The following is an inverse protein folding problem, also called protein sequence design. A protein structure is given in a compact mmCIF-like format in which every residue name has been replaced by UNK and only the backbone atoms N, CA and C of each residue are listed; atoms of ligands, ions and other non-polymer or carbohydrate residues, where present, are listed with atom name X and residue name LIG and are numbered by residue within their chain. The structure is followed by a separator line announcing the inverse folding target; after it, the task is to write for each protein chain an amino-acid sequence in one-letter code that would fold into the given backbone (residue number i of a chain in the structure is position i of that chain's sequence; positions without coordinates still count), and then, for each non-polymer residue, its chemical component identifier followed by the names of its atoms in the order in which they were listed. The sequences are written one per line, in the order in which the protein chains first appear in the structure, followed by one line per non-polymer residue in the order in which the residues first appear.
data_IF_987984364772
#
_entry.id   IF_987984364772
#
_cell.length_a   1.000
_cell.length_b   1.000
_cell.length_c   1.000
_cell.angle_alpha   90.00
_cell.angle_beta   90.00
_cell.angle_gamma   90.00
#
_symmetry.space_group_name_H-M   'P 1'
#
loop_
_entity.id
_entity.type
_entity.pdbx_description
1 polymer ?
#
# COMPACT_ATOMS: atom_id res chain seq x y z
N UNK A 1 18.08 -15.75 -35.84
CA UNK A 1 18.67 -14.18 -35.39
C UNK A 1 17.78 -13.14 -34.51
N UNK A 2 16.62 -12.75 -35.34
CA UNK A 2 15.37 -12.06 -34.49
C UNK A 2 15.15 -12.97 -33.50
N UNK A 3 14.39 -14.27 -33.70
CA UNK A 3 14.02 -15.00 -32.99
C UNK A 3 14.90 -15.21 -31.50
N UNK A 4 16.32 -15.83 -31.42
CA UNK A 4 17.43 -15.33 -30.43
C UNK A 4 16.86 -14.07 -29.62
N UNK A 5 16.49 -12.89 -30.19
CA UNK A 5 17.05 -11.29 -29.61
C UNK A 5 15.34 -11.53 -28.94
N UNK A 6 14.75 -12.34 -29.48
CA UNK A 6 12.99 -11.64 -28.94
C UNK A 6 12.89 -12.71 -27.34
N UNK A 7 13.21 -13.84 -27.92
CA UNK A 7 13.91 -15.03 -26.94
C UNK A 7 14.52 -14.52 -24.93
N UNK A 8 15.42 -13.89 -25.30
CA UNK A 8 16.36 -13.49 -24.66
C UNK A 8 15.20 -12.34 -23.82
N UNK A 9 14.62 -11.13 -24.64
CA UNK A 9 13.87 -10.59 -24.02
C UNK A 9 12.90 -10.94 -23.23
N UNK A 10 12.03 -12.37 -24.17
CA UNK A 10 10.82 -12.74 -23.08
C UNK A 10 11.54 -13.29 -21.72
N UNK A 11 12.98 -14.07 -21.91
CA UNK A 11 13.41 -14.40 -20.57
C UNK A 11 13.71 -13.32 -19.48
N UNK A 12 14.22 -12.05 -19.86
CA UNK A 12 14.06 -11.00 -19.52
C UNK A 12 13.21 -10.37 -18.55
N UNK A 13 11.63 -10.40 -19.17
CA UNK A 13 10.27 -10.09 -18.60
C UNK A 13 9.98 -11.51 -17.24
N UNK A 14 10.59 -12.45 -17.85
CA UNK A 14 9.76 -13.49 -17.46
C UNK A 14 10.88 -13.60 -15.71
N UNK A 15 12.23 -12.49 -15.97
CA UNK A 15 12.24 -12.95 -14.62
C UNK A 15 11.71 -12.07 -13.39
N UNK A 16 10.65 -11.20 -13.39
CA UNK A 16 9.42 -11.05 -12.73
C UNK A 16 9.07 -12.01 -11.68
N UNK A 17 8.80 -13.38 -12.61
CA UNK A 17 8.12 -14.46 -12.07
C UNK A 17 9.01 -15.02 -10.76
N UNK A 18 8.92 -15.60 -9.65
CA UNK A 18 9.67 -16.28 -8.92
C UNK A 18 10.51 -17.20 -9.04
N UNK A 19 11.79 -17.71 -8.76
CA UNK A 19 12.95 -18.62 -8.82
C UNK A 19 12.46 -19.87 -9.36
N UNK A 20 11.47 -19.82 -8.30
CA UNK A 20 10.70 -21.60 -8.61
C UNK A 20 9.91 -22.15 -9.63
N UNK A 21 9.08 -21.46 -10.16
CA UNK A 21 8.33 -20.94 -10.71
C UNK A 21 8.47 -20.77 -12.26
N UNK A 22 10.12 -19.92 -12.74
CA UNK A 22 10.51 -20.22 -13.53
C UNK A 22 11.30 -21.72 -13.71
N UNK A 23 11.80 -21.84 -13.20
CA UNK A 23 12.48 -23.03 -13.28
C UNK A 23 11.81 -24.54 -13.90
N UNK A 24 9.93 -24.24 -13.27
CA UNK A 24 9.25 -25.23 -13.79
C UNK A 24 8.74 -24.72 -15.38
N UNK A 25 8.08 -23.52 -15.67
CA UNK A 25 7.38 -23.41 -16.48
C UNK A 25 7.98 -21.85 -17.76
N UNK A 26 8.83 -21.51 -17.34
CA UNK A 26 9.53 -21.06 -18.30
C UNK A 26 9.31 -21.27 -19.71
N UNK A 27 9.89 -22.51 -19.45
CA UNK A 27 10.67 -22.82 -21.06
C UNK A 27 8.63 -23.18 -22.25
N UNK A 28 8.55 -23.84 -20.84
CA UNK A 28 6.64 -23.50 -21.59
C UNK A 28 6.14 -22.65 -22.54
N UNK A 29 6.16 -21.21 -21.08
CA UNK A 29 5.67 -20.07 -21.37
C UNK A 29 6.04 -19.25 -22.77
N UNK A 30 8.22 -19.79 -22.87
CA UNK A 30 8.48 -19.21 -23.94
C UNK A 30 8.51 -19.80 -24.98
N UNK A 31 8.01 -21.09 -25.02
CA UNK A 31 7.99 -21.97 -26.55
C UNK A 31 6.10 -21.21 -26.90
N UNK A 32 5.68 -21.48 -26.00
CA UNK A 32 3.90 -20.75 -26.24
C UNK A 32 4.09 -19.36 -26.93
N UNK A 33 4.89 -18.37 -26.39
CA UNK A 33 5.15 -17.11 -26.84
C UNK A 33 5.57 -16.82 -28.21
N UNK A 34 6.44 -17.67 -28.70
CA UNK A 34 7.21 -17.86 -29.47
C UNK A 34 6.76 -18.45 -30.56
N UNK A 35 6.26 -19.91 -30.24
CA UNK A 35 5.68 -21.04 -31.34
C UNK A 35 4.36 -19.67 -32.33
N UNK A 36 3.58 -18.67 -31.41
CA UNK A 36 2.17 -18.14 -32.16
C UNK A 36 2.55 -17.00 -33.02
N UNK A 37 3.82 -16.29 -32.99
CA UNK A 37 4.70 -15.22 -33.62
C UNK A 37 5.07 -15.26 -34.65
N UNK A 38 4.73 -14.31 -36.01
CA UNK A 38 5.56 -14.22 -37.18
C UNK A 38 6.96 -13.64 -37.32
N UNK A 39 8.07 -14.60 -37.42
CA UNK A 39 9.32 -14.46 -37.73
C UNK A 39 10.42 -13.42 -37.32
N UNK A 40 9.52 -11.73 -37.87
CA UNK A 40 9.78 -10.75 -38.01
C UNK A 40 10.44 -10.25 -36.61
N UNK A 41 9.37 -9.97 -35.89
CA UNK A 41 9.49 -9.63 -34.27
C UNK A 41 10.49 -9.29 -33.77
N UNK A 42 11.23 -8.34 -33.35
CA UNK A 42 12.84 -8.68 -32.18
C UNK A 42 11.78 -7.76 -30.72
N UNK A 43 11.29 -6.98 -30.66
CA UNK A 43 10.64 -6.91 -29.27
C UNK A 43 9.11 -7.49 -29.36
N UNK A 44 8.77 -7.81 -27.93
CA UNK A 44 7.80 -7.98 -27.44
C UNK A 44 6.75 -7.02 -27.85
N UNK A 45 5.43 -7.65 -27.74
CA UNK A 45 4.33 -6.25 -28.24
C UNK A 45 4.47 -5.84 -26.53
N UNK A 46 4.18 -4.59 -26.47
CA UNK A 46 3.66 -4.10 -25.12
C UNK A 46 2.50 -5.11 -24.44
N UNK A 47 1.61 -5.26 -24.88
CA UNK A 47 0.24 -5.74 -24.74
C UNK A 47 1.14 -7.90 -24.18
N UNK A 48 2.09 -8.42 -24.66
CA UNK A 48 2.60 -9.53 -23.89
C UNK A 48 3.46 -8.87 -22.81
N UNK A 49 4.35 -8.03 -22.97
CA UNK A 49 4.94 -7.21 -21.89
C UNK A 49 4.31 -7.48 -20.76
N UNK A 50 3.02 -6.53 -20.96
CA UNK A 50 2.06 -6.51 -19.64
C UNK A 50 1.48 -7.86 -19.43
N UNK A 51 1.06 -8.49 -20.06
CA UNK A 51 0.50 -9.45 -19.97
C UNK A 51 1.52 -10.76 -18.74
N UNK A 52 2.64 -10.36 -19.08
CA UNK A 52 3.67 -11.11 -18.33
C UNK A 52 3.61 -11.05 -17.29
N UNK A 53 3.70 -9.59 -17.05
CA UNK A 53 3.98 -8.86 -15.57
C UNK A 53 2.67 -9.41 -14.96
N UNK A 54 1.81 -8.76 -15.73
CA UNK A 54 0.42 -9.11 -14.80
C UNK A 54 0.33 -10.43 -14.13
N UNK A 55 0.83 -11.62 -15.00
CA UNK A 55 0.78 -13.09 -14.86
C UNK A 55 2.04 -13.29 -13.65
N UNK A 56 3.21 -12.18 -13.58
CA UNK A 56 4.11 -12.90 -12.65
C UNK A 56 3.78 -11.86 -11.12
N UNK A 57 2.51 -11.06 -11.07
CA UNK A 57 2.30 -10.46 -10.23
C UNK A 57 1.18 -11.29 -9.51
N UNK A 58 0.19 -12.64 -10.54
CA UNK A 58 -0.69 -13.05 -10.00
C UNK A 58 -0.04 -14.39 -9.05
N UNK A 59 1.18 -14.79 -9.40
CA UNK A 59 2.06 -15.93 -8.97
C UNK A 59 2.74 -15.66 -7.95
N UNK A 60 3.29 -14.39 -8.09
CA UNK A 60 3.75 -13.85 -6.45
C UNK A 60 2.44 -13.67 -5.48
N UNK A 61 1.01 -13.51 -5.99
CA UNK A 61 -0.23 -12.92 -4.93
C UNK A 61 -1.02 -14.58 -4.68
N UNK A 62 0.14 -15.32 -5.25
CA UNK A 62 -0.36 -16.31 -4.59
C UNK A 62 -1.44 -17.07 -5.29
N UNK A 63 -2.08 -16.56 -5.94
CA UNK A 63 -3.61 -17.15 -6.61
C UNK A 63 -3.55 -18.38 -7.04
N UNK A 64 -2.19 -19.02 -6.88
CA UNK A 64 -2.10 -20.53 -7.41
C UNK A 64 -1.91 -21.37 -6.02
N UNK A 65 -2.51 -20.83 -4.84
CA UNK A 65 -2.12 -21.30 -3.94
C UNK A 65 -2.80 -22.14 -3.32
N UNK A 66 -2.98 -23.39 -2.17
CA UNK A 66 -3.90 -24.46 -2.20
C UNK A 66 -5.00 -23.78 -1.12
N UNK A 67 -4.86 -22.86 -0.24
CA UNK A 67 -5.69 -22.08 0.10
C UNK A 67 -6.18 -20.58 -0.15
N UNK A 68 -6.39 -20.01 -1.05
CA UNK A 68 -6.05 -18.59 -2.15
C UNK A 68 -6.85 -17.77 -0.75
N UNK A 69 -8.45 -18.05 -0.50
CA UNK A 69 -8.98 -17.35 0.95
C UNK A 69 -8.23 -17.11 1.88
N UNK A 70 -7.85 -18.24 2.37
CA UNK A 70 -7.18 -17.86 3.94
C UNK A 70 -5.38 -17.25 3.72
N UNK A 71 -4.89 -17.42 2.40
CA UNK A 71 -3.64 -16.59 2.26
C UNK A 71 -3.88 -15.10 2.08
N UNK A 72 -5.37 -14.82 1.05
CA UNK A 72 -5.57 -13.31 0.89
C UNK A 72 -6.02 -12.50 1.73
N UNK A 73 -7.00 -12.78 3.03
CA UNK A 73 -7.19 -12.48 4.34
C UNK A 73 -5.77 -12.29 4.85
N UNK A 74 -5.35 -13.15 5.47
CA UNK A 74 -3.88 -13.01 6.14
C UNK A 74 -3.07 -12.35 5.90
N UNK A 75 -2.43 -12.10 4.35
CA UNK A 75 -1.45 -11.25 3.51
C UNK A 75 -2.41 -10.08 3.72
N UNK A 76 -3.48 -10.04 3.78
CA UNK A 76 -4.16 -8.58 3.20
C UNK A 76 -4.33 -7.82 4.20
N UNK A 77 -4.53 -8.35 5.86
CA UNK A 77 -4.14 -7.89 6.77
C UNK A 77 -2.57 -7.07 7.69
N UNK A 78 -1.59 -7.95 7.09
CA UNK A 78 -0.30 -7.82 7.22
C UNK A 78 0.07 -6.60 6.09
N UNK A 79 -0.14 -6.80 5.10
CA UNK A 79 -0.09 -5.46 4.10
C UNK A 79 -0.45 -4.52 4.62
N UNK A 80 -2.44 -4.62 5.06
CA UNK A 80 -3.06 -3.22 5.74
C UNK A 80 -2.24 -2.86 6.95
N UNK A 81 -1.59 -3.62 7.94
CA UNK A 81 -0.63 -3.10 9.04
C UNK A 81 0.79 -2.68 8.30
N UNK A 82 1.24 -2.60 7.27
CA UNK A 82 2.20 -2.28 6.88
C UNK A 82 1.82 -0.91 6.26
N UNK A 83 0.91 -0.64 5.56
CA UNK A 83 -0.08 0.19 5.10
C UNK A 83 -0.49 1.24 6.18
N UNK A 84 -0.71 1.17 7.06
CA UNK A 84 -1.22 1.89 7.99
C UNK A 84 -0.03 2.60 8.78
N UNK A 85 0.64 1.36 9.15
CA UNK A 85 1.98 2.44 9.99
C UNK A 85 2.59 3.36 8.84
N UNK A 86 3.56 3.03 7.63
CA UNK A 86 4.06 3.11 6.73
C UNK A 86 3.30 4.75 6.23
N UNK A 87 2.08 5.09 6.00
CA UNK A 87 0.91 6.28 5.86
C UNK A 87 1.12 6.92 7.53
N UNK A 88 1.39 6.43 8.48
CA UNK A 88 1.12 7.77 10.13
C UNK A 88 3.12 7.66 10.35
N UNK A 89 3.74 7.26 9.69
CA UNK A 89 5.50 7.60 9.47
C UNK A 89 5.09 8.30 8.81
N UNK A 90 4.57 8.60 7.32
CA UNK A 90 4.95 10.01 6.30
C UNK A 90 4.36 10.91 6.90
N UNK A 91 2.68 10.98 8.15
CA UNK A 91 1.93 12.10 8.36
C UNK A 91 3.10 12.70 9.40
N UNK A 92 4.05 11.64 10.39
CA UNK A 92 4.59 12.26 11.22
C UNK A 92 5.34 12.96 11.37
N UNK A 93 6.40 12.37 9.95
CA UNK A 93 7.39 12.80 9.10
C UNK A 93 7.01 14.40 8.85
N UNK A 94 6.03 14.49 8.12
CA UNK A 94 5.22 16.20 7.47
C UNK A 94 4.88 17.20 9.03
N UNK A 95 4.48 16.31 10.00
CA UNK A 95 4.31 16.99 11.14
C UNK A 95 5.28 17.89 11.57
N UNK A 96 6.54 17.03 11.64
CA UNK A 96 7.59 17.58 12.21
C UNK A 96 8.30 18.68 11.17
N UNK A 97 8.11 18.35 10.24
CA UNK A 97 8.85 19.46 9.13
C UNK A 97 7.96 20.61 9.43
N UNK A 98 6.70 20.71 9.53
CA UNK A 98 5.48 21.88 9.81
C UNK A 98 6.37 22.46 10.73
N UNK A 99 6.37 21.58 12.02
CA UNK A 99 6.53 22.58 13.20
C UNK A 99 8.05 22.92 13.71
N UNK A 100 8.70 22.62 12.93
CA UNK A 100 10.45 23.46 12.65
C UNK A 100 10.28 24.55 11.87
N UNK A 101 9.78 24.15 10.70
CA UNK A 101 8.86 25.15 9.94
C UNK A 101 8.34 26.57 10.28
N UNK A 102 7.16 26.87 11.36
CA UNK A 102 6.30 27.60 11.76
C UNK A 102 6.92 28.08 13.54
N UNK A 103 8.42 27.81 13.20
CA UNK A 103 8.96 28.50 14.58
C UNK A 103 9.80 27.44 15.52
N UNK A 104 9.27 25.91 15.68
CA UNK A 104 10.51 25.12 16.16
C UNK A 104 11.75 25.35 16.41
N UNK A 105 12.59 26.04 15.34
CA UNK A 105 13.86 26.01 15.71
C UNK A 105 14.18 26.79 16.79
N UNK A 106 13.26 27.49 17.32
CA UNK A 106 13.66 28.07 18.38
C UNK A 106 13.34 27.41 19.54
N UNK A 107 12.97 26.44 19.93
CA UNK A 107 12.53 25.14 20.99
C UNK A 107 12.38 24.10 20.28
N UNK A 108 13.65 23.53 19.97
CA UNK A 108 13.57 22.61 19.09
C UNK A 108 13.52 21.01 19.90
N UNK A 109 14.02 21.51 21.03
CA UNK A 109 13.58 20.16 22.30
C UNK A 109 12.17 19.99 22.66
N UNK A 110 11.44 20.90 22.86
CA UNK A 110 9.64 20.69 22.44
C UNK A 110 9.00 20.08 21.74
N UNK A 111 9.42 20.40 20.30
CA UNK A 111 8.90 19.90 19.19
C UNK A 111 9.50 18.68 19.25
N UNK A 112 10.49 17.97 19.61
CA UNK A 112 11.36 16.49 19.53
C UNK A 112 10.60 16.01 20.62
N UNK A 113 10.10 16.47 21.83
CA UNK A 113 9.60 16.06 22.61
C UNK A 113 7.81 15.76 22.34
N UNK A 114 7.21 16.25 21.56
CA UNK A 114 5.95 16.43 20.98
C UNK A 114 5.84 15.56 19.94
N UNK A 115 6.49 15.59 19.36
CA UNK A 115 6.11 14.81 17.36
C UNK A 115 7.31 13.87 18.02
N UNK A 116 8.72 13.96 17.90
CA UNK A 116 9.84 13.04 17.63
C UNK A 116 9.74 11.18 18.53
N UNK A 117 9.16 11.50 19.51
CA UNK A 117 9.40 10.10 20.38
C UNK A 117 8.03 9.75 19.94
N UNK A 118 6.60 9.82 19.44
CA UNK A 118 6.04 9.16 18.98
C UNK A 118 6.08 8.54 16.95
N UNK A 119 6.96 9.47 16.54
CA UNK A 119 7.80 9.24 15.48
C UNK A 119 8.86 8.40 15.41
N UNK A 120 9.90 8.29 16.28
CA UNK A 120 10.50 7.18 16.22
C UNK A 120 9.76 6.14 16.73
N UNK A 121 8.89 5.99 17.76
CA UNK A 121 8.53 4.54 18.32
C UNK A 121 7.44 4.05 17.09
N UNK A 122 6.81 4.90 16.18
CA UNK A 122 5.99 4.44 15.10
C UNK A 122 7.09 3.87 13.67
N UNK A 123 8.03 4.12 13.26
CA UNK A 123 9.05 3.96 12.44
C UNK A 123 10.28 3.24 13.17
N UNK A 124 10.19 2.36 14.05
CA UNK A 124 11.16 1.63 14.72
C UNK A 124 9.87 0.02 14.67
N UNK A 125 8.43 0.22 15.14
CA UNK A 125 7.23 -0.39 14.43
C UNK A 125 7.43 -0.64 13.20
N UNK A 126 7.45 0.02 12.11
CA UNK A 126 7.51 -0.10 10.76
C UNK A 126 8.40 -1.27 10.33
N UNK A 127 9.69 -0.59 10.64
CA UNK A 127 10.77 -1.13 10.57
C UNK A 127 10.74 -2.68 11.38
N UNK A 128 10.65 -2.84 12.25
CA UNK A 128 10.34 -4.12 12.64
C UNK A 128 9.56 -5.22 12.26
N UNK A 129 8.46 -4.53 11.60
CA UNK A 129 7.14 -5.35 11.08
C UNK A 129 7.96 -5.84 9.34
N UNK A 130 8.54 -5.20 8.58
CA UNK A 130 9.26 -5.09 7.36
C UNK A 130 10.07 -6.16 7.19
N UNK A 131 10.68 -6.17 8.51
CA UNK A 131 11.82 -7.16 8.90
C UNK A 131 11.30 -8.76 9.10
N UNK A 132 10.37 -8.77 9.48
CA UNK A 132 9.00 -10.15 9.85
C UNK A 132 8.99 -9.97 10.90
N UNK A 133 9.31 -9.66 12.32
CA UNK A 133 9.49 -9.28 13.98
C UNK A 133 7.98 -8.81 13.96
N UNK A 134 7.42 -9.51 13.95
CA UNK A 134 5.53 -9.17 14.38
C UNK A 134 5.33 -8.89 15.47
N UNK A 135 6.23 -9.47 16.44
CA UNK A 135 5.71 -9.37 18.12
C UNK A 135 5.96 -8.33 18.75
N UNK A 136 7.60 -8.23 18.13
CA UNK A 136 8.24 -6.67 18.10
C UNK A 136 7.63 -5.38 18.07
N UNK A 137 7.37 -5.56 16.58
CA UNK A 137 6.21 -4.42 15.87
C UNK A 137 5.19 -4.35 16.50
N UNK A 138 4.22 -5.54 17.22
CA UNK A 138 2.95 -5.16 17.88
C UNK A 138 3.48 -4.19 19.20
N UNK A 139 4.05 -4.88 20.17
CA UNK A 139 4.74 -4.10 21.03
C UNK A 139 4.73 -2.70 20.58
N UNK A 140 5.56 -2.08 19.71
CA UNK A 140 6.50 -1.06 19.49
C UNK A 140 4.98 -0.17 18.81
N UNK A 141 3.94 -0.79 18.43
CA UNK A 141 2.92 -0.13 17.74
C UNK A 141 1.41 0.33 18.67
N UNK A 142 1.40 -0.40 19.45
CA UNK A 142 1.22 -0.29 21.12
C UNK A 142 1.70 1.19 21.98
N UNK A 143 3.04 0.64 22.39
CA UNK A 143 3.57 2.24 22.52
C UNK A 143 3.67 3.06 22.20
N UNK A 144 3.60 2.99 20.52
CA UNK A 144 3.59 4.06 20.13
C UNK A 144 2.19 5.17 19.77
N UNK A 145 0.93 4.30 20.79
CA UNK A 145 -0.13 4.68 20.82
C UNK A 145 0.05 4.86 22.18
N UNK A 146 0.53 4.73 23.57
CA UNK A 146 0.56 4.97 24.57
C UNK A 146 1.43 5.90 25.16
N UNK A 147 2.88 5.52 24.84
CA UNK A 147 3.58 6.59 25.03
C UNK A 147 3.68 7.86 24.89
N UNK A 148 3.13 8.35 23.67
CA UNK A 148 2.99 9.28 23.36
C UNK A 148 2.08 10.44 24.36
N UNK A 149 0.53 9.79 24.53
CA UNK A 149 -0.15 10.16 25.38
C UNK A 149 0.01 10.46 27.15
N UNK A 150 0.95 9.68 27.91
CA UNK A 150 1.29 10.07 28.37
C UNK A 150 2.69 11.27 28.53
N UNK A 151 3.63 11.11 27.65
CA UNK A 151 4.68 12.01 27.63
C UNK A 151 4.23 13.58 26.97
N UNK A 152 3.24 13.37 26.42
CA UNK A 152 2.67 14.94 25.50
C UNK A 152 1.25 15.13 25.40
N UNK A 153 0.27 15.19 26.50
CA UNK A 153 -0.87 15.26 25.98
C UNK A 153 -1.23 16.01 24.61
N UNK A 154 -0.31 16.99 24.32
CA UNK A 154 -0.38 17.59 22.88
C UNK A 154 -0.71 17.49 21.62
N UNK A 155 -0.75 15.96 21.52
CA UNK A 155 -0.73 15.20 20.49
C UNK A 155 -2.06 14.63 20.63
N UNK A 156 -2.99 14.30 21.86
CA UNK A 156 -3.38 13.88 22.21
C UNK A 156 -5.04 15.33 21.88
N UNK A 157 -4.47 16.47 22.62
CA UNK A 157 -5.09 17.18 22.94
C UNK A 157 -5.47 18.15 21.18
N UNK A 158 -4.18 17.71 20.50
CA UNK A 158 -4.39 18.60 18.93
C UNK A 158 -5.14 18.26 17.94
N UNK A 159 -5.89 16.24 18.08
CA UNK A 159 -6.45 15.55 17.22
C UNK A 159 -5.46 14.99 16.27
N UNK A 160 -4.36 15.56 16.72
CA UNK A 160 -3.11 15.41 15.09
C UNK A 160 -3.48 13.70 14.53
N UNK A 161 -3.30 13.47 13.43
CA UNK A 161 -3.68 12.43 12.70
C UNK A 161 -2.68 11.26 12.95
N UNK A 162 -1.40 11.48 13.08
CA UNK A 162 -0.56 10.51 13.77
C UNK A 162 -0.79 9.50 15.00
N UNK A 163 -1.67 9.77 15.56
CA UNK A 163 -2.00 9.46 16.84
C UNK A 163 -3.25 7.58 16.26
N UNK A 164 -4.19 8.11 15.22
CA UNK A 164 -4.57 6.82 14.30
C UNK A 164 -3.95 5.90 13.68
N UNK A 165 -2.52 5.63 13.52
CA UNK A 165 -2.09 4.44 12.91
C UNK A 165 -1.31 3.54 13.45
N UNK A 166 -1.21 4.06 14.84
CA UNK A 166 -0.90 2.58 15.87
C UNK A 166 -1.93 2.06 16.43
N UNK A 167 -3.18 2.55 16.38
CA UNK A 167 -4.54 2.42 16.99
C UNK A 167 -4.99 1.24 15.63
N UNK A 168 -5.05 1.44 14.40
CA UNK A 168 -5.15 0.49 13.69
C UNK A 168 -4.65 -0.91 13.27
N UNK A 169 -3.06 0.15 13.37
CA UNK A 169 -1.90 -1.08 12.81
C UNK A 169 -1.71 -2.20 13.98
N UNK A 170 -1.79 -1.61 15.26
CA UNK A 170 -2.20 -2.60 16.57
C UNK A 170 -2.59 -3.78 16.31
N UNK A 171 -4.10 -3.39 16.12
CA UNK A 171 -5.20 -4.87 16.49
C UNK A 171 -5.08 -5.56 14.95
N UNK A 172 -4.37 -5.40 13.67
CA UNK A 172 -4.18 -5.84 12.34
C UNK A 172 -2.65 -6.74 12.92
N UNK A 173 -1.68 -6.08 13.50
CA UNK A 173 -0.52 -6.91 13.07
C UNK A 173 -1.05 -8.08 14.60
N UNK A 174 -2.05 -8.02 15.56
CA UNK A 174 -1.89 -8.75 17.17
C UNK A 174 -2.96 -10.10 16.06
N UNK A 175 -3.81 -9.39 15.59
CA UNK A 175 -4.28 -10.33 14.78
C UNK A 175 -3.45 -10.90 13.61
N UNK A 176 -2.59 -10.87 13.17
CA UNK A 176 -1.90 -11.69 12.31
C UNK A 176 -0.74 -12.46 12.93
N UNK A 177 -0.55 -12.26 14.38
CA UNK A 177 0.14 -13.05 15.44
C UNK A 177 -0.72 -14.68 14.92
N UNK A 178 -1.81 -14.47 14.99
CA UNK A 178 -2.81 -15.50 15.23
C UNK A 178 -3.11 -16.76 13.37
N UNK A 179 -2.29 -15.56 12.52
CA UNK A 179 -2.09 -16.51 11.34
C UNK A 179 -2.02 -17.89 11.47
N UNK A 180 -2.78 -18.84 11.00
CA UNK A 180 -2.13 -20.16 10.92
C UNK A 180 -0.44 -20.63 10.20
N UNK A 181 -0.09 -21.69 10.50
CA UNK A 181 1.29 -22.38 10.44
C UNK A 181 1.75 -22.62 8.81
N UNK A 182 0.17 -22.68 8.06
CA UNK A 182 0.28 -23.58 6.72
C UNK A 182 0.09 -22.50 6.64
N UNK A 183 -0.24 -21.25 6.17
CA UNK A 183 -0.46 -19.71 5.41
C UNK A 183 1.12 -19.52 5.44
N UNK A 184 1.46 -19.11 4.35
CA UNK A 184 2.80 -18.45 4.14
C UNK A 184 3.20 -17.08 4.45
N UNK A 185 4.23 -16.75 4.84
CA UNK A 185 4.45 -15.17 5.15
C UNK A 185 3.97 -14.52 4.10
N UNK A 186 3.53 -13.26 3.78
CA UNK A 186 3.30 -12.22 2.85
C UNK A 186 4.58 -12.45 2.18
N UNK A 187 5.40 -12.13 0.67
CA UNK A 187 6.45 -11.68 0.18
C UNK A 187 7.33 -10.53 1.00
N UNK A 188 8.20 -10.19 1.00
CA UNK A 188 9.35 -8.77 1.15
C UNK A 188 8.63 -7.64 0.35
N UNK A 189 8.62 -8.33 -1.02
CA UNK A 189 8.11 -7.69 -2.44
C UNK A 189 7.19 -6.53 -2.31
N UNK A 190 6.04 -7.62 -1.55
CA UNK A 190 4.72 -6.98 -1.87
C UNK A 190 4.63 -5.85 -0.55
N UNK A 191 5.10 -6.43 0.07
CA UNK A 191 5.44 -5.11 1.55
C UNK A 191 6.19 -3.98 0.84
N UNK A 192 7.18 -4.07 0.50
CA UNK A 192 7.73 -2.77 -0.41
C UNK A 192 7.06 -2.06 -1.31
N UNK A 193 6.38 -2.84 -2.51
CA UNK A 193 5.51 -2.38 -2.94
C UNK A 193 4.13 -1.72 -2.70
N UNK A 194 4.00 -2.41 -1.54
CA UNK A 194 2.50 -1.34 -0.30
C UNK A 194 2.80 -0.35 0.21
N UNK A 195 4.08 -0.36 0.35
CA UNK A 195 5.08 0.82 1.19
C UNK A 195 5.07 1.96 0.06
N UNK A 196 5.86 1.71 -0.85
CA UNK A 196 6.15 2.70 -1.91
C UNK A 196 5.04 3.51 -2.74
N UNK A 197 3.56 2.41 -2.49
CA UNK A 197 2.49 2.99 -3.30
C UNK A 197 1.90 3.99 -2.53
N UNK A 198 1.72 3.07 -1.14
CA UNK A 198 1.02 4.34 -0.02
C UNK A 198 1.84 5.77 -0.20
N UNK A 199 3.12 5.78 -0.12
CA UNK A 199 4.01 6.91 -0.29
C UNK A 199 3.46 8.01 -1.56
N UNK A 200 3.99 7.00 -2.74
CA UNK A 200 3.26 7.63 -3.68
C UNK A 200 1.81 8.28 -4.45
N UNK A 201 0.85 7.35 -3.39
CA UNK A 201 -0.48 8.46 -3.35
C UNK A 201 -0.26 9.47 -1.92
N UNK A 202 0.22 9.24 -1.67
CA UNK A 202 -0.13 10.38 0.00
C UNK A 202 1.22 11.55 -0.28
N UNK A 203 1.97 11.44 -0.95
CA UNK A 203 2.94 11.98 -1.57
C UNK A 203 2.60 13.67 -2.47
N UNK A 204 1.34 13.27 -3.06
CA UNK A 204 0.83 14.34 -3.98
C UNK A 204 -0.31 14.82 -3.04
N UNK A 205 -0.14 16.20 -2.36
CA UNK A 205 -0.49 17.10 -1.45
C UNK A 205 -1.77 17.62 -2.40
N UNK A 206 -2.69 17.32 -2.05
CA UNK A 206 -4.23 18.08 -2.73
C UNK A 206 -4.34 18.90 -1.86
N UNK A 207 -3.49 19.19 -0.56
CA UNK A 207 -4.38 20.69 -0.04
C UNK A 207 -3.00 21.97 -0.85
N UNK A 208 -1.73 21.30 -1.24
CA UNK A 208 -0.92 22.13 -1.93
C UNK A 208 -1.52 22.95 -3.21
N UNK A 209 -1.95 21.94 -4.12
CA UNK A 209 -2.58 21.96 -5.62
C UNK A 209 -3.68 23.37 -5.58
N UNK A 210 -4.19 23.88 -4.29
CA UNK A 210 -4.83 24.81 -3.82
C UNK A 210 -4.39 25.93 -4.32
N UNK A 211 -2.99 26.37 -3.99
CA UNK A 211 -2.33 27.80 -4.20
C UNK A 211 -1.35 27.59 -4.94
N UNK A 212 -1.25 26.83 -5.96
CA UNK A 212 -0.44 27.02 -6.72
C UNK A 212 -1.78 27.02 -8.49
N UNK A 213 -0.63 27.74 -9.34
CA UNK A 213 -1.48 27.91 -11.24
C UNK A 213 -1.65 26.67 -11.66
N UNK A 214 -2.41 26.68 -12.04
CA UNK A 214 -3.65 26.32 -13.37
C UNK A 214 -2.45 24.88 -13.85
N UNK A 215 -0.80 24.97 -14.50
CA UNK A 215 -0.39 24.04 -14.69
C UNK A 215 0.34 23.19 -13.96
N UNK A 216 0.89 23.34 -12.62
CA UNK A 216 1.45 22.51 -11.78
C UNK A 216 -0.14 21.97 -10.90
N UNK A 217 -1.37 21.99 -10.87
CA UNK A 217 -2.54 21.51 -10.69
C UNK A 217 -2.69 20.44 -11.87
N UNK A 218 -2.67 20.70 -12.76
CA UNK A 218 -2.71 19.97 -13.92
C UNK A 218 -1.80 18.45 -13.82
N UNK A 219 -0.57 19.06 -13.63
CA UNK A 219 0.55 17.84 -13.93
C UNK A 219 0.19 17.22 -12.52
N UNK A 220 0.12 17.75 -11.08
CA UNK A 220 0.10 16.75 -10.48
C UNK A 220 -1.73 16.07 -10.30
N UNK A 221 -2.90 16.38 -10.70
CA UNK A 221 -3.82 15.58 -11.13
C UNK A 221 -3.79 14.62 -11.86
N UNK A 222 -2.90 14.82 -13.64
CA UNK A 222 -2.26 13.60 -14.08
C UNK A 222 -1.33 12.65 -13.63
N UNK A 223 -0.79 13.31 -12.22
CA UNK A 223 0.00 12.04 -12.07
C UNK A 223 -0.83 11.22 -10.83
N UNK A 224 -1.71 11.86 -10.21
CA UNK A 224 -2.79 11.28 -9.23
C UNK A 224 -2.80 9.65 -10.10
N UNK A 225 -4.21 10.52 -11.23
CA UNK A 225 -4.72 9.51 -12.10
C UNK A 225 -4.16 7.95 -12.56
N UNK A 226 -2.55 8.62 -12.80
CA UNK A 226 -1.35 7.57 -13.37
C UNK A 226 -1.46 6.62 -12.45
N UNK A 227 -1.11 7.31 -10.81
CA UNK A 227 -0.81 6.46 -9.88
C UNK A 227 -1.52 5.72 -9.46
N UNK A 228 -3.35 6.36 -8.97
CA UNK A 228 -4.27 4.82 -8.86
C UNK A 228 -4.45 4.17 -10.22
N UNK A 229 -4.09 4.68 -11.28
CA UNK A 229 -4.55 3.74 -12.56
C UNK A 229 -3.34 2.93 -12.65
N UNK A 230 -1.91 2.40 -12.21
CA UNK A 230 -1.21 1.74 -11.41
C UNK A 230 -1.77 1.21 -10.48
N UNK A 231 -1.53 1.64 -9.40
CA UNK A 231 -2.32 0.62 -8.36
C UNK A 231 -3.92 -0.27 -8.61
N UNK A 232 -4.96 0.31 -9.59
CA UNK A 232 -5.67 -0.51 -9.64
C UNK A 232 -5.27 -1.67 -10.67
N UNK A 233 -4.45 -1.25 -11.30
CA UNK A 233 -3.81 -2.36 -12.59
C UNK A 233 -3.31 -3.62 -11.67
N UNK A 234 -2.16 -3.28 -10.57
CA UNK A 234 -1.07 -4.17 -9.82
C UNK A 234 -2.46 -4.63 -8.72
N UNK A 235 -3.24 -4.44 -8.25
CA UNK A 235 -4.49 -4.81 -7.42
C UNK A 235 -5.14 -5.88 -8.37
N UNK A 236 -5.57 -5.64 -9.25
CA UNK A 236 -6.68 -6.44 -9.83
C UNK A 236 -5.47 -7.68 -10.71
N UNK A 237 -4.32 -7.97 -10.20
CA UNK A 237 -3.49 -8.71 -9.93
C UNK A 237 -3.06 -9.29 -8.73
N UNK A 238 -2.65 -8.21 -8.46
CA UNK A 238 -2.66 -9.08 -6.49
C UNK A 238 -3.77 -8.86 -5.98
N UNK A 239 -5.16 -9.02 -5.72
CA UNK A 239 -6.00 -8.82 -4.17
C UNK A 239 -6.11 -8.15 -3.46
N UNK A 240 -4.99 -8.63 -2.24
CA UNK A 240 -4.65 -8.24 -1.33
C UNK A 240 -4.27 -7.14 -1.27
N UNK A 241 -4.13 -6.52 -2.09
CA UNK A 241 -3.41 -4.73 -2.31
C UNK A 241 -4.96 -4.10 -2.10
N UNK A 242 -5.99 -4.81 -2.67
CA UNK A 242 -7.39 -3.98 -2.28
C UNK A 242 -7.69 -3.82 -0.45
N UNK A 243 -7.48 -5.17 -0.22
CA UNK A 243 -7.50 -4.91 1.53
C UNK A 243 -6.68 -4.28 2.25
N UNK A 244 -5.67 -4.27 1.52
CA UNK A 244 -4.75 -3.93 2.53
C UNK A 244 -4.43 -1.99 2.46
N UNK A 245 -4.86 -1.56 1.17
CA UNK A 245 -5.73 0.32 0.99
C UNK A 245 -6.99 0.25 1.87
N UNK A 246 -7.91 -0.50 2.15
CA UNK A 246 -9.00 -0.28 3.04
C UNK A 246 -8.59 0.48 4.60
N UNK A 247 -7.65 0.03 5.61
CA UNK A 247 -7.23 0.89 6.40
C UNK A 247 -6.82 2.22 5.86
N UNK A 248 -6.19 2.47 4.59
CA UNK A 248 -5.21 3.81 4.38
C UNK A 248 -6.71 4.68 3.68
N UNK A 249 -7.76 4.13 2.98
CA UNK A 249 -8.51 5.37 2.89
C UNK A 249 -9.39 5.21 4.42
N UNK A 250 -9.73 4.79 4.89
CA UNK A 250 -10.54 5.00 5.76
C UNK A 250 -10.04 5.50 6.90
N UNK A 251 -8.95 5.71 7.11
CA UNK A 251 -7.86 6.36 7.82
C UNK A 251 -7.77 8.21 7.41
N UNK A 252 -7.34 8.18 5.96
CA UNK A 252 -7.71 9.17 5.37
C UNK A 252 -8.94 9.90 5.62
N UNK A 253 -9.80 9.68 5.04
CA UNK A 253 -11.71 9.77 5.51
C UNK A 253 -11.57 10.18 7.13
N UNK A 254 -11.47 9.34 7.82
CA UNK A 254 -11.49 10.03 9.28
C UNK A 254 -10.72 11.14 9.71
N UNK A 255 -9.46 11.29 9.15
CA UNK A 255 -8.86 12.39 9.13
C UNK A 255 -9.31 13.77 8.72
N UNK A 256 -10.07 13.45 7.34
CA UNK A 256 -11.10 14.48 6.98
C UNK A 256 -11.95 15.15 7.47
N UNK A 257 -12.86 14.01 8.48
CA UNK A 257 -14.03 14.38 9.00
C UNK A 257 -13.42 14.95 10.25
N UNK A 258 -12.14 14.52 11.13
CA UNK A 258 -11.70 15.41 12.45
C UNK A 258 -12.22 16.82 11.80
N UNK A 259 -10.63 17.34 10.95
CA UNK A 259 -10.04 18.51 10.63
C UNK A 259 -11.21 19.14 9.97
N UNK A 260 -12.43 18.59 9.41
CA UNK A 260 -13.77 19.27 9.45
C UNK A 260 -14.94 20.19 9.71
N UNK A 261 -14.86 19.65 10.62
CA UNK A 261 -15.89 19.72 12.49
C UNK A 261 -17.35 19.06 11.46
N UNK A 262 -17.62 18.54 12.95
CA UNK A 262 -18.56 17.46 13.06
C UNK A 262 -20.35 17.38 12.27
N UNK A 263 -20.58 18.32 11.84
CA UNK A 263 -21.85 18.30 11.68
C UNK A 263 -22.38 19.75 10.61
N UNK A 264 -21.64 20.53 10.50
CA UNK A 264 -22.01 21.33 9.07
C UNK A 264 -21.41 21.49 7.95
N UNK A 265 -20.01 21.09 8.24
CA UNK A 265 -18.80 21.51 6.98
C UNK A 265 -18.83 20.15 5.74
N UNK A 266 -19.43 19.01 6.51
CA UNK A 266 -19.18 18.01 5.87
C UNK A 266 -20.49 17.90 4.89
N UNK A 267 -21.69 18.46 4.97
CA UNK A 267 -22.28 18.62 4.13
C UNK A 267 -22.54 19.68 2.86
N UNK A 268 -21.22 20.61 3.67
CA UNK A 268 -21.09 21.32 1.80
C UNK A 268 -19.50 21.45 1.30
N UNK A 269 -18.89 19.99 2.06
CA UNK A 269 -17.49 19.94 1.73
C UNK A 269 -18.03 18.36 0.81
N UNK A 270 -18.45 18.75 -0.36
CA UNK A 270 -18.41 17.10 -1.12
C UNK A 270 -17.18 16.62 -1.48
N UNK A 271 -16.13 17.07 -1.30
CA UNK A 271 -14.66 16.61 -1.31
C UNK A 271 -14.20 15.59 -0.51
N UNK A 272 -14.73 15.57 0.86
CA UNK A 272 -14.01 14.60 1.72
C UNK A 272 -15.18 12.99 2.19
N UNK A 273 -16.10 12.98 1.73
CA UNK A 273 -16.71 11.79 1.06
C UNK A 273 -16.58 10.80 -0.14
N UNK A 274 -15.69 11.34 -1.39
CA UNK A 274 -15.19 10.37 -2.05
C UNK A 274 -14.10 9.33 -1.76
N UNK A 275 -13.80 9.68 -0.65
CA UNK A 275 -12.97 8.75 -0.06
C UNK A 275 -13.29 7.29 0.71
N UNK A 276 -14.03 7.91 1.61
CA UNK A 276 -14.83 6.84 1.93
C UNK A 276 -15.63 5.59 1.01
N UNK A 277 -16.40 6.41 0.05
CA UNK A 277 -17.33 5.71 -1.11
C UNK A 277 -15.87 4.75 -2.33
N UNK A 278 -15.26 5.58 -2.38
CA UNK A 278 -14.02 4.38 -2.95
C UNK A 278 -13.39 3.38 -1.93
N UNK A 279 -13.47 3.46 -0.95
CA UNK A 279 -13.12 2.45 -0.06
C UNK A 279 -14.02 1.26 -0.23
N UNK A 280 -15.04 1.64 0.08
CA UNK A 280 -16.43 0.30 0.08
C UNK A 280 -16.23 0.07 -1.04
N UNK A 281 -16.63 1.02 -2.46
CA UNK A 281 -16.64 0.03 -3.64
C UNK A 281 -15.75 -0.72 -3.75
N UNK A 282 -13.93 -0.03 -3.24
CA UNK A 282 -12.77 -1.60 -3.75
C UNK A 282 -12.92 -2.43 -2.71
N UNK A 283 -13.21 -2.57 -1.61
CA UNK A 283 -13.73 -3.70 -0.93
C UNK A 283 -14.86 -4.68 -1.66
N UNK A 284 -15.32 -4.40 -1.74
CA UNK A 284 -16.95 -4.50 -2.54
C UNK A 284 -16.69 -5.19 -4.24
N UNK A 285 -16.07 -4.52 -4.98
CA UNK A 285 -14.88 -5.37 -6.18
C UNK A 285 -14.01 -6.45 -5.84
N UNK A 286 -13.00 -6.16 -4.55
CA UNK A 286 -12.57 -7.37 -3.98
C UNK A 286 -13.06 -8.35 -3.78
N UNK A 287 -14.31 -8.34 -3.31
CA UNK A 287 -14.99 -9.10 -2.71
C UNK A 287 -15.31 -10.07 -4.04
N UNK A 288 -16.13 -9.38 -4.82
CA UNK A 288 -17.28 -9.71 -5.90
C UNK A 288 -16.48 -10.33 -7.35
N UNK A 289 -15.29 -9.72 -6.86
CA UNK A 289 -14.26 -10.18 -7.99
C UNK A 289 -13.59 -11.34 -7.73
N UNK A 290 -13.05 -11.61 -6.49
CA UNK A 290 -12.58 -13.17 -5.42
C UNK A 290 -13.74 -14.52 -5.32
N UNK A 291 -15.27 -13.54 -5.44
CA UNK A 291 -16.33 -14.65 -5.59
C UNK A 291 -16.93 -15.49 -7.45
N UNK A 292 -16.47 -14.63 -7.73
CA UNK A 292 -16.71 -14.76 -9.53
C UNK A 292 -15.33 -15.90 -9.35
N UNK A 293 -14.86 -15.57 -9.32
CA UNK A 293 -13.31 -16.70 -9.94
C UNK A 293 -13.32 -17.90 -9.58
N UNK A 294 -13.83 -17.45 -8.27
CA UNK A 294 -14.50 -19.11 -7.33
C UNK A 294 -15.45 -19.91 -8.26
N UNK A 295 -16.55 -19.02 -8.55
CA UNK A 295 -17.32 -19.69 -9.46
C UNK A 295 -17.11 -20.47 -10.81
N UNK A 296 -15.78 -20.02 -11.16
CA UNK A 296 -15.52 -20.40 -12.61
C UNK A 296 -14.81 -21.62 -12.32
N UNK A 297 -14.11 -21.99 -11.39
CA UNK A 297 -13.36 -23.05 -11.31
C UNK A 297 -13.67 -24.38 -10.18
N UNK A 298 -14.95 -24.11 -10.17
CA UNK A 298 -15.89 -25.58 -9.99
C UNK A 298 -16.70 -25.63 -10.99
#
# INVERSE_FOLDING_TARGET
MSSDVLEKRYRMLLRAYPAGYRRERADELIDTLIGDEPTNRRWPSLREAASLIRGALRVQGGSTAPRPVAVLFWQGIHLGALAALALGVLIGLDDIVEAFQYGGLSDPLTVLRNQGVHEIVLSAALVALVAGRTRTAAVLAVAAAVVPTVISPYLFLNGLPQWWAPVVAAPLIVLGLRRPADVPPAPRANAVLVTAGILALHLIPAGGLRMVDAVPRIVAAVMVVAGVAVFLWVATADQRLLIAVVPTLLLGTLHQLDNAGLTEELLRRPDALPSLVVAVLMAVVAVVSTRLRQRTRA
#
